data_IF_310761594264
#
_entry.id   IF_310761594264
#
_cell.length_a   1.000
_cell.length_b   1.000
_cell.length_c   1.000
_cell.angle_alpha   90.00
_cell.angle_beta   90.00
_cell.angle_gamma   90.00
#
_symmetry.space_group_name_H-M   'P 1'
#
loop_
_entity.id
_entity.type
_entity.pdbx_description
1 polymer ?
2 non-polymer ?
3 non-polymer ?
4 water ?
#
# COMPACT_ATOMS: atom_id res chain seq x y z
N UNK A 4 -20.68 3.96 23.34
CA UNK A 4 -20.08 3.17 22.19
C UNK A 4 -18.56 3.36 22.18
N UNK A 5 -17.76 2.29 22.39
CA UNK A 5 -16.30 2.41 22.50
C UNK A 5 -15.62 2.54 21.12
N UNK A 6 -14.53 3.29 21.05
CA UNK A 6 -13.74 3.45 19.80
C UNK A 6 -12.94 2.18 19.54
N UNK A 7 -12.87 1.73 18.27
CA UNK A 7 -12.17 0.49 17.98
C UNK A 7 -10.67 0.62 18.12
N UNK A 8 -10.02 -0.50 18.46
CA UNK A 8 -8.54 -0.65 18.52
C UNK A 8 -8.06 -1.27 17.21
N UNK A 9 -8.96 -1.94 16.49
CA UNK A 9 -8.64 -2.69 15.24
C UNK A 9 -9.86 -2.71 14.31
N UNK A 10 -9.63 -2.52 13.01
CA UNK A 10 -10.68 -2.60 11.95
C UNK A 10 -10.22 -3.62 10.90
N UNK A 11 -11.16 -4.08 10.09
CA UNK A 11 -10.80 -4.94 8.95
C UNK A 11 -11.05 -4.14 7.70
N UNK A 12 -10.15 -4.36 6.77
CA UNK A 12 -10.14 -3.59 5.51
C UNK A 12 -10.13 -4.63 4.39
N UNK A 13 -11.04 -4.47 3.45
CA UNK A 13 -11.11 -5.26 2.21
C UNK A 13 -10.43 -4.43 1.12
N UNK A 14 -9.51 -5.05 0.40
CA UNK A 14 -8.87 -4.49 -0.81
C UNK A 14 -9.26 -5.37 -1.98
N UNK A 15 -9.83 -4.78 -3.01
CA UNK A 15 -10.08 -5.52 -4.25
C UNK A 15 -9.37 -4.87 -5.41
N UNK A 16 -8.85 -5.67 -6.32
CA UNK A 16 -8.29 -5.17 -7.59
C UNK A 16 -8.87 -6.04 -8.72
N UNK A 17 -9.43 -5.36 -9.72
CA UNK A 17 -9.97 -6.08 -10.90
C UNK A 17 -9.74 -5.27 -12.15
N UNK A 18 -9.04 -5.86 -13.09
CA UNK A 18 -8.99 -5.36 -14.49
C UNK A 18 -10.18 -6.00 -15.21
N UNK A 19 -11.16 -5.17 -15.53
CA UNK A 19 -12.51 -5.55 -16.02
C UNK A 19 -12.47 -5.82 -17.53
N UNK A 20 -11.35 -5.51 -18.21
CA UNK A 20 -11.18 -5.75 -19.65
C UNK A 20 -12.23 -5.03 -20.47
N UNK A 21 -12.63 -3.84 -20.01
CA UNK A 21 -13.56 -2.92 -20.72
C UNK A 21 -14.93 -3.57 -20.93
N UNK A 22 -15.29 -4.55 -20.11
CA UNK A 22 -16.56 -5.28 -20.20
C UNK A 22 -17.36 -5.06 -18.92
N UNK A 23 -18.70 -4.94 -19.01
CA UNK A 23 -19.54 -4.84 -17.83
C UNK A 23 -19.42 -6.12 -17.00
N UNK A 24 -19.60 -5.99 -15.68
CA UNK A 24 -19.49 -7.15 -14.81
C UNK A 24 -20.72 -8.03 -14.97
N UNK A 25 -20.65 -9.27 -14.46
CA UNK A 25 -21.82 -10.14 -14.43
C UNK A 25 -22.78 -9.69 -13.32
N UNK A 26 -23.96 -10.30 -13.23
CA UNK A 26 -25.02 -9.79 -12.34
C UNK A 26 -24.62 -10.04 -10.88
N UNK A 27 -23.80 -11.05 -10.60
CA UNK A 27 -23.37 -11.37 -9.22
C UNK A 27 -21.84 -11.32 -9.06
N UNK A 28 -21.32 -10.49 -8.14
CA UNK A 28 -19.84 -10.42 -7.91
C UNK A 28 -19.58 -10.56 -6.41
N UNK A 29 -20.55 -11.08 -5.67
CA UNK A 29 -20.45 -11.20 -4.19
C UNK A 29 -19.24 -12.05 -3.72
N UNK A 30 -18.84 -13.05 -4.52
CA UNK A 30 -17.67 -13.92 -4.24
C UNK A 30 -16.41 -13.08 -4.01
N UNK A 31 -16.28 -11.97 -4.75
CA UNK A 31 -15.11 -11.07 -4.61
C UNK A 31 -15.08 -10.52 -3.17
N UNK A 32 -16.18 -9.92 -2.75
CA UNK A 32 -16.25 -9.22 -1.44
C UNK A 32 -16.23 -10.23 -0.31
N UNK A 33 -16.56 -11.48 -0.61
CA UNK A 33 -16.55 -12.57 0.43
C UNK A 33 -15.20 -13.29 0.46
N UNK A 34 -14.23 -12.90 -0.38
CA UNK A 34 -12.89 -13.54 -0.41
C UNK A 34 -13.04 -15.05 -0.64
N UNK A 35 -13.84 -15.42 -1.65
CA UNK A 35 -14.10 -16.84 -2.03
C UNK A 35 -13.46 -17.14 -3.38
N UNK A 36 -12.85 -18.32 -3.52
CA UNK A 36 -12.30 -18.78 -4.79
C UNK A 36 -11.05 -19.53 -4.48
N UNK A 37 -9.92 -19.09 -5.04
CA UNK A 37 -8.59 -19.73 -4.88
C UNK A 37 -7.73 -18.89 -3.95
N UNK A 38 -6.71 -19.51 -3.37
CA UNK A 38 -5.70 -18.85 -2.55
C UNK A 38 -6.04 -18.97 -1.08
N UNK A 39 -5.72 -17.91 -0.33
CA UNK A 39 -6.04 -17.79 1.11
C UNK A 39 -7.41 -17.12 1.22
N UNK A 40 -8.44 -17.93 1.46
CA UNK A 40 -9.85 -17.51 1.41
C UNK A 40 -10.38 -17.33 2.83
N UNK A 41 -11.51 -16.64 2.90
CA UNK A 41 -12.16 -16.23 4.15
C UNK A 41 -13.09 -17.37 4.59
N UNK A 42 -13.13 -17.62 5.87
CA UNK A 42 -14.05 -18.63 6.46
C UNK A 42 -15.52 -18.30 6.16
N UNK A 43 -16.31 -19.33 5.83
CA UNK A 43 -17.78 -19.22 5.59
C UNK A 43 -18.49 -18.56 6.78
N UNK A 44 -18.02 -18.85 7.97
CA UNK A 44 -18.66 -18.39 9.22
C UNK A 44 -18.57 -16.86 9.32
N UNK A 45 -17.73 -16.21 8.51
CA UNK A 45 -17.55 -14.73 8.54
C UNK A 45 -18.40 -14.03 7.48
N UNK A 46 -19.16 -14.76 6.65
CA UNK A 46 -19.76 -14.16 5.42
C UNK A 46 -20.66 -12.97 5.74
N UNK A 47 -21.36 -12.96 6.88
CA UNK A 47 -22.35 -11.87 7.13
C UNK A 47 -21.68 -10.70 7.86
N UNK A 48 -20.44 -10.89 8.32
CA UNK A 48 -19.68 -9.90 9.12
C UNK A 48 -19.12 -8.89 8.13
N UNK A 49 -19.56 -7.61 8.18
CA UNK A 49 -19.01 -6.65 7.24
C UNK A 49 -17.59 -6.31 7.65
N UNK A 50 -16.76 -6.02 6.66
CA UNK A 50 -15.50 -5.29 6.83
C UNK A 50 -15.86 -3.87 7.17
N UNK A 51 -14.97 -3.18 7.87
CA UNK A 51 -15.15 -1.77 8.28
C UNK A 51 -15.04 -0.86 7.07
N UNK A 52 -14.08 -1.14 6.20
CA UNK A 52 -13.77 -0.32 5.00
C UNK A 52 -13.59 -1.30 3.84
N UNK A 53 -14.19 -0.98 2.70
CA UNK A 53 -13.98 -1.69 1.41
C UNK A 53 -13.32 -0.70 0.45
N UNK A 54 -12.18 -1.09 -0.10
CA UNK A 54 -11.46 -0.26 -1.12
C UNK A 54 -11.40 -1.06 -2.40
N UNK A 55 -12.02 -0.55 -3.46
CA UNK A 55 -12.24 -1.29 -4.73
C UNK A 55 -11.48 -0.61 -5.86
N UNK A 56 -10.39 -1.22 -6.33
CA UNK A 56 -9.57 -0.71 -7.45
C UNK A 56 -9.96 -1.41 -8.72
N UNK A 57 -10.32 -0.66 -9.74
CA UNK A 57 -10.56 -1.25 -11.07
C UNK A 57 -9.65 -0.65 -12.12
N UNK A 58 -9.43 -1.42 -13.17
CA UNK A 58 -8.63 -0.99 -14.37
C UNK A 58 -9.44 -1.42 -15.58
N UNK A 59 -9.28 -0.73 -16.69
CA UNK A 59 -10.10 -1.00 -17.90
C UNK A 59 -11.59 -1.04 -17.52
N UNK A 60 -12.05 -0.14 -16.66
CA UNK A 60 -13.41 -0.07 -16.12
C UNK A 60 -14.27 0.68 -17.12
N UNK A 61 -15.28 0.02 -17.73
CA UNK A 61 -16.11 0.67 -18.75
C UNK A 61 -17.31 1.43 -18.17
N UNK A 62 -17.52 1.34 -16.87
CA UNK A 62 -18.75 1.84 -16.20
C UNK A 62 -18.58 3.32 -15.82
N UNK A 63 -19.70 4.04 -15.72
CA UNK A 63 -19.72 5.35 -15.05
C UNK A 63 -19.48 5.12 -13.56
N UNK A 64 -19.01 6.15 -12.84
CA UNK A 64 -18.93 6.07 -11.38
C UNK A 64 -20.30 5.67 -10.83
N UNK A 65 -21.39 6.27 -11.33
CA UNK A 65 -22.75 6.01 -10.83
C UNK A 65 -23.07 4.53 -11.00
N UNK A 66 -22.83 4.00 -12.20
CA UNK A 66 -23.15 2.59 -12.52
C UNK A 66 -22.39 1.67 -11.56
N UNK A 67 -21.10 1.91 -11.35
CA UNK A 67 -20.27 1.02 -10.51
C UNK A 67 -20.65 1.16 -9.03
N UNK A 68 -20.84 2.38 -8.55
CA UNK A 68 -21.32 2.60 -7.16
C UNK A 68 -22.60 1.81 -6.85
N UNK A 69 -23.57 1.88 -7.78
CA UNK A 69 -24.84 1.11 -7.74
C UNK A 69 -24.54 -0.37 -7.47
N UNK A 70 -23.74 -0.97 -8.35
CA UNK A 70 -23.39 -2.41 -8.29
C UNK A 70 -22.65 -2.72 -6.98
N UNK A 71 -21.70 -1.89 -6.56
CA UNK A 71 -20.93 -2.20 -5.34
C UNK A 71 -21.85 -2.11 -4.12
N UNK A 72 -22.63 -1.04 -3.96
CA UNK A 72 -23.48 -0.88 -2.75
C UNK A 72 -24.53 -1.98 -2.65
N UNK A 73 -25.18 -2.32 -3.78
CA UNK A 73 -26.15 -3.44 -3.89
C UNK A 73 -25.49 -4.73 -3.39
N UNK A 74 -24.31 -5.05 -3.93
CA UNK A 74 -23.56 -6.30 -3.63
C UNK A 74 -23.28 -6.38 -2.12
N UNK A 75 -22.78 -5.31 -1.52
CA UNK A 75 -22.47 -5.31 -0.07
C UNK A 75 -23.76 -5.39 0.73
N UNK A 76 -24.84 -4.71 0.30
CA UNK A 76 -26.15 -4.78 1.00
C UNK A 76 -26.69 -6.23 0.98
N UNK A 77 -26.57 -6.93 -0.14
CA UNK A 77 -27.05 -8.33 -0.26
C UNK A 77 -26.25 -9.22 0.70
N UNK A 78 -24.94 -8.99 0.82
CA UNK A 78 -24.05 -9.80 1.69
C UNK A 78 -24.37 -9.54 3.18
N UNK A 79 -24.50 -8.28 3.56
CA UNK A 79 -24.34 -7.86 4.98
C UNK A 79 -25.63 -7.25 5.54
N UNK A 80 -26.57 -6.83 4.68
CA UNK A 80 -27.75 -5.98 5.01
C UNK A 80 -27.33 -4.61 5.53
N UNK A 81 -26.11 -4.19 5.20
CA UNK A 81 -25.64 -2.82 5.62
C UNK A 81 -25.58 -1.96 4.37
N UNK A 82 -26.10 -0.74 4.46
CA UNK A 82 -25.98 0.29 3.40
C UNK A 82 -24.69 1.07 3.64
N UNK A 83 -23.66 0.80 2.85
CA UNK A 83 -22.32 1.42 3.04
C UNK A 83 -22.37 2.88 2.59
N UNK A 84 -21.61 3.73 3.26
CA UNK A 84 -21.42 5.14 2.88
C UNK A 84 -20.26 5.24 1.93
N UNK A 85 -20.39 6.10 0.91
CA UNK A 85 -19.32 6.44 -0.04
C UNK A 85 -18.38 7.42 0.64
N UNK A 86 -17.15 7.02 0.92
CA UNK A 86 -16.08 7.88 1.48
C UNK A 86 -15.47 8.69 0.35
N UNK A 87 -15.12 8.03 -0.74
CA UNK A 87 -14.46 8.70 -1.88
C UNK A 87 -14.55 7.84 -3.12
N UNK A 88 -14.52 8.50 -4.26
CA UNK A 88 -14.43 7.81 -5.57
C UNK A 88 -13.63 8.73 -6.47
N UNK A 89 -12.64 8.18 -7.16
CA UNK A 89 -11.76 8.97 -8.06
C UNK A 89 -11.42 8.11 -9.26
N UNK A 90 -11.55 8.69 -10.44
CA UNK A 90 -11.33 8.00 -11.73
C UNK A 90 -10.30 8.76 -12.55
N UNK A 91 -9.28 8.06 -13.06
CA UNK A 91 -8.39 8.60 -14.13
C UNK A 91 -8.59 7.68 -15.33
N UNK A 92 -9.11 8.21 -16.43
CA UNK A 92 -9.37 7.42 -17.66
C UNK A 92 -10.24 6.22 -17.27
N UNK A 93 -9.71 5.00 -17.30
CA UNK A 93 -10.45 3.75 -16.98
C UNK A 93 -9.91 3.13 -15.70
N UNK A 94 -9.18 3.91 -14.90
CA UNK A 94 -8.57 3.48 -13.61
C UNK A 94 -9.38 4.11 -12.49
N UNK A 95 -9.95 3.32 -11.59
CA UNK A 95 -10.90 3.89 -10.61
C UNK A 95 -10.64 3.32 -9.22
N UNK A 96 -10.86 4.15 -8.24
CA UNK A 96 -10.83 3.71 -6.82
C UNK A 96 -12.13 4.17 -6.17
N UNK A 97 -12.76 3.26 -5.44
CA UNK A 97 -13.96 3.53 -4.60
C UNK A 97 -13.63 3.13 -3.17
N UNK A 98 -13.95 3.99 -2.22
CA UNK A 98 -13.80 3.65 -0.78
C UNK A 98 -15.18 3.73 -0.14
N UNK A 99 -15.65 2.61 0.41
CA UNK A 99 -16.92 2.50 1.11
C UNK A 99 -16.64 2.15 2.58
N UNK A 100 -17.45 2.68 3.48
CA UNK A 100 -17.31 2.33 4.92
C UNK A 100 -18.66 2.14 5.60
N UNK A 101 -18.67 1.35 6.69
CA UNK A 101 -19.85 1.18 7.56
C UNK A 101 -20.40 2.57 7.91
N UNK A 102 -21.74 2.75 7.97
CA UNK A 102 -22.30 4.03 8.41
C UNK A 102 -21.84 4.52 9.79
N UNK A 103 -21.56 3.59 10.70
CA UNK A 103 -21.09 3.93 12.09
C UNK A 103 -19.71 4.62 12.03
N UNK A 104 -18.99 4.56 10.91
CA UNK A 104 -17.63 5.13 10.78
C UNK A 104 -17.64 6.53 10.18
N UNK A 105 -18.83 7.02 9.80
CA UNK A 105 -18.93 8.28 9.02
C UNK A 105 -18.25 9.45 9.74
N UNK A 106 -18.38 9.51 11.06
CA UNK A 106 -17.85 10.63 11.90
C UNK A 106 -16.52 10.21 12.56
N UNK A 107 -15.95 9.07 12.14
CA UNK A 107 -14.55 8.66 12.50
C UNK A 107 -13.62 9.01 11.33
N UNK A 108 -14.19 9.25 10.16
CA UNK A 108 -13.41 9.46 8.91
C UNK A 108 -13.39 10.95 8.58
N UNK A 109 -12.20 11.49 8.36
CA UNK A 109 -12.00 12.92 8.04
C UNK A 109 -10.79 13.07 7.14
N UNK A 110 -10.51 14.30 6.69
CA UNK A 110 -9.29 14.67 5.93
C UNK A 110 -9.20 13.76 4.68
N UNK A 111 -10.29 13.62 3.93
CA UNK A 111 -10.33 12.74 2.74
C UNK A 111 -9.60 13.46 1.62
N UNK A 112 -8.61 12.80 1.01
CA UNK A 112 -7.83 13.33 -0.13
C UNK A 112 -7.93 12.35 -1.30
N UNK A 113 -7.97 12.87 -2.53
CA UNK A 113 -7.94 12.03 -3.74
C UNK A 113 -6.89 12.65 -4.62
N UNK A 114 -6.20 11.82 -5.39
CA UNK A 114 -5.27 12.33 -6.42
C UNK A 114 -5.07 11.26 -7.49
N UNK A 115 -4.45 11.65 -8.57
CA UNK A 115 -4.02 10.71 -9.62
C UNK A 115 -2.64 11.13 -10.14
N UNK A 116 -1.96 10.18 -10.76
CA UNK A 116 -0.70 10.39 -11.49
C UNK A 116 -0.86 9.71 -12.84
N UNK A 117 -0.61 10.45 -13.90
CA UNK A 117 -0.48 9.90 -15.27
C UNK A 117 0.95 9.50 -15.52
N UNK A 118 1.24 8.26 -15.93
CA UNK A 118 2.65 7.83 -16.15
C UNK A 118 3.06 7.95 -17.63
N UNK A 119 4.37 8.06 -17.90
CA UNK A 119 4.90 8.05 -19.28
C UNK A 119 4.83 9.41 -19.98
N UNK A 120 5.43 9.52 -21.17
CA UNK A 120 5.65 10.80 -21.92
C UNK A 120 5.29 10.59 -23.40
N UNK A 121 4.30 11.33 -23.91
CA UNK A 121 3.90 11.42 -25.34
C UNK A 121 3.29 10.08 -25.82
N UNK A 122 4.05 9.24 -26.53
CA UNK A 122 3.72 7.83 -26.86
C UNK A 122 3.02 7.15 -25.68
N UNK A 123 3.65 7.26 -24.50
CA UNK A 123 3.42 6.43 -23.29
C UNK A 123 2.48 7.15 -22.31
N UNK A 124 2.06 8.39 -22.60
CA UNK A 124 1.02 9.13 -21.81
C UNK A 124 -0.33 9.00 -22.52
N UNK A 125 -1.33 8.42 -21.86
CA UNK A 125 -2.70 8.36 -22.39
C UNK A 125 -3.57 7.32 -21.73
N UNK A 126 -3.02 6.28 -21.09
CA UNK A 126 -3.97 5.37 -20.40
C UNK A 126 -3.53 4.71 -19.09
N UNK A 127 -2.24 4.77 -18.75
CA UNK A 127 -1.66 4.11 -17.54
C UNK A 127 -1.41 5.17 -16.46
N UNK A 128 -1.44 4.74 -15.20
CA UNK A 128 -1.19 5.65 -14.07
C UNK A 128 -1.83 5.10 -12.84
N UNK A 129 -2.17 5.97 -11.92
CA UNK A 129 -2.62 5.56 -10.59
C UNK A 129 -3.67 6.56 -10.09
N UNK A 130 -4.57 6.08 -9.27
CA UNK A 130 -5.52 6.91 -8.49
C UNK A 130 -5.31 6.55 -7.03
N UNK A 131 -5.60 7.48 -6.15
CA UNK A 131 -5.43 7.18 -4.73
C UNK A 131 -6.36 7.95 -3.85
N UNK A 132 -6.52 7.44 -2.65
CA UNK A 132 -7.39 8.03 -1.62
C UNK A 132 -6.60 7.95 -0.32
N UNK A 133 -6.65 9.02 0.46
CA UNK A 133 -6.25 8.96 1.87
C UNK A 133 -7.31 9.58 2.77
N UNK A 134 -7.27 9.21 4.05
CA UNK A 134 -8.09 9.86 5.09
C UNK A 134 -7.57 9.44 6.44
N UNK A 135 -8.06 10.11 7.46
CA UNK A 135 -7.89 9.73 8.86
C UNK A 135 -9.10 8.88 9.28
N UNK A 136 -8.82 7.80 9.98
CA UNK A 136 -9.81 7.00 10.72
C UNK A 136 -9.44 7.20 12.20
N UNK A 137 -10.15 8.05 12.92
CA UNK A 137 -9.76 8.42 14.31
C UNK A 137 -8.31 8.89 14.27
N UNK A 138 -7.39 8.32 15.05
CA UNK A 138 -6.00 8.85 15.10
C UNK A 138 -5.06 8.17 14.12
N UNK A 139 -5.60 7.42 13.15
CA UNK A 139 -4.81 6.57 12.25
C UNK A 139 -5.00 7.07 10.82
N UNK A 140 -3.88 7.25 10.12
CA UNK A 140 -3.88 7.70 8.71
C UNK A 140 -3.82 6.46 7.79
N UNK A 141 -4.70 6.45 6.78
CA UNK A 141 -4.82 5.33 5.83
C UNK A 141 -4.63 5.89 4.42
N UNK A 142 -3.78 5.26 3.64
CA UNK A 142 -3.63 5.56 2.19
C UNK A 142 -3.93 4.34 1.37
N UNK A 143 -4.39 4.57 0.13
CA UNK A 143 -4.79 3.52 -0.81
C UNK A 143 -4.40 3.99 -2.20
N UNK A 144 -3.67 3.15 -2.90
CA UNK A 144 -3.23 3.42 -4.28
C UNK A 144 -3.68 2.27 -5.17
N UNK A 145 -4.41 2.62 -6.24
CA UNK A 145 -4.77 1.69 -7.34
C UNK A 145 -3.98 2.11 -8.57
N UNK A 146 -3.06 1.29 -9.03
CA UNK A 146 -2.22 1.63 -10.20
C UNK A 146 -2.43 0.61 -11.31
N UNK A 147 -2.45 1.10 -12.54
CA UNK A 147 -2.36 0.28 -13.77
C UNK A 147 -1.02 0.60 -14.41
N UNK A 148 -0.06 -0.30 -14.28
CA UNK A 148 1.32 -0.03 -14.74
C UNK A 148 1.43 -0.52 -16.19
N UNK A 149 2.56 -0.17 -16.80
CA UNK A 149 2.89 -0.51 -18.20
C UNK A 149 2.74 -2.03 -18.38
N UNK A 150 2.17 -2.44 -19.52
CA UNK A 150 1.95 -3.87 -19.88
C UNK A 150 3.20 -4.41 -20.63
N UNK A 151 3.25 -5.72 -20.76
CA UNK A 151 4.23 -6.38 -21.62
C UNK A 151 5.33 -7.04 -20.83
N UNK A 152 5.64 -8.30 -21.12
CA UNK A 152 6.69 -9.04 -20.40
C UNK A 152 8.05 -8.33 -20.42
N UNK A 153 8.33 -7.59 -21.50
CA UNK A 153 9.64 -6.99 -21.79
C UNK A 153 9.85 -5.67 -21.02
N UNK A 154 8.81 -5.17 -20.34
CA UNK A 154 8.82 -3.78 -19.79
C UNK A 154 8.81 -3.73 -18.27
N UNK A 155 9.53 -4.62 -17.60
CA UNK A 155 9.54 -4.56 -16.11
C UNK A 155 10.25 -3.28 -15.64
N UNK A 156 11.26 -2.81 -16.37
CA UNK A 156 11.96 -1.55 -15.98
C UNK A 156 10.97 -0.37 -16.02
N UNK A 157 10.17 -0.30 -17.09
CA UNK A 157 9.12 0.74 -17.27
C UNK A 157 8.16 0.69 -16.07
N UNK A 158 7.73 -0.51 -15.69
CA UNK A 158 6.83 -0.66 -14.52
C UNK A 158 7.52 -0.06 -13.29
N UNK A 159 8.79 -0.36 -13.09
CA UNK A 159 9.53 0.13 -11.89
C UNK A 159 9.59 1.66 -11.95
N UNK A 160 9.74 2.20 -13.15
CA UNK A 160 9.73 3.67 -13.33
C UNK A 160 8.36 4.24 -13.04
N UNK A 161 7.29 3.55 -13.47
CA UNK A 161 5.89 3.99 -13.25
C UNK A 161 5.69 4.07 -11.72
N UNK A 162 6.15 3.03 -11.00
CA UNK A 162 6.07 2.98 -9.53
C UNK A 162 6.73 4.22 -8.90
N UNK A 163 7.94 4.56 -9.32
CA UNK A 163 8.67 5.70 -8.70
C UNK A 163 7.91 7.00 -9.05
N UNK A 164 7.45 7.15 -10.29
CA UNK A 164 6.66 8.36 -10.63
C UNK A 164 5.41 8.45 -9.75
N UNK A 165 4.74 7.34 -9.48
CA UNK A 165 3.48 7.41 -8.70
C UNK A 165 3.81 7.79 -7.25
N UNK A 166 4.80 7.10 -6.70
CA UNK A 166 5.35 7.29 -5.34
C UNK A 166 5.67 8.78 -5.14
N UNK A 167 6.38 9.37 -6.10
CA UNK A 167 6.89 10.76 -5.99
C UNK A 167 5.75 11.76 -6.13
N UNK A 168 4.82 11.56 -7.05
CA UNK A 168 3.93 12.66 -7.47
C UNK A 168 2.49 12.52 -6.97
N UNK A 169 2.10 11.40 -6.38
CA UNK A 169 0.73 11.29 -5.86
C UNK A 169 0.65 12.11 -4.58
N UNK A 170 -0.23 13.10 -4.54
CA UNK A 170 -0.31 14.09 -3.43
C UNK A 170 -1.46 13.69 -2.52
N UNK A 171 -1.19 12.80 -1.57
CA UNK A 171 -2.21 12.35 -0.59
C UNK A 171 -1.67 12.68 0.78
N UNK A 172 -2.54 12.62 1.79
CA UNK A 172 -2.12 12.73 3.19
C UNK A 172 -1.73 14.14 3.53
N UNK A 173 -0.96 14.31 4.60
CA UNK A 173 -0.78 15.62 5.30
C UNK A 173 0.28 16.41 4.54
N UNK A 174 -0.19 17.46 3.84
CA UNK A 174 0.76 18.28 3.03
C UNK A 174 1.85 18.90 3.91
N UNK A 175 1.66 19.11 5.26
CA UNK A 175 2.71 19.65 6.16
C UNK A 175 3.90 18.67 6.22
N UNK A 176 3.68 17.41 5.86
CA UNK A 176 4.76 16.39 5.85
C UNK A 176 5.58 16.57 4.57
N UNK A 177 6.13 17.76 4.33
CA UNK A 177 6.62 18.16 2.99
C UNK A 177 7.80 17.31 2.54
N UNK A 178 8.75 16.84 3.39
CA UNK A 178 9.84 16.01 2.89
C UNK A 178 9.43 14.58 2.52
N UNK A 179 8.22 14.20 2.89
CA UNK A 179 7.80 12.78 2.83
C UNK A 179 6.86 12.53 1.66
N UNK A 180 7.18 11.47 0.92
CA UNK A 180 6.28 10.90 -0.11
C UNK A 180 5.23 9.97 0.54
N UNK A 181 4.34 9.43 -0.30
CA UNK A 181 3.22 8.60 0.22
C UNK A 181 3.78 7.40 0.98
N UNK A 182 5.01 6.94 0.70
CA UNK A 182 5.53 5.73 1.41
C UNK A 182 5.86 6.00 2.89
N UNK A 183 5.78 7.24 3.35
CA UNK A 183 5.99 7.61 4.77
C UNK A 183 4.81 8.35 5.39
N UNK A 184 3.77 8.70 4.65
CA UNK A 184 2.73 9.62 5.18
C UNK A 184 1.63 8.90 5.97
N UNK A 185 1.57 7.57 5.95
CA UNK A 185 0.42 6.81 6.46
C UNK A 185 0.83 5.73 7.45
N UNK A 186 0.03 5.61 8.50
CA UNK A 186 0.08 4.45 9.42
C UNK A 186 0.08 3.15 8.60
N UNK A 187 -0.84 3.08 7.63
CA UNK A 187 -1.04 1.90 6.77
C UNK A 187 -1.25 2.42 5.36
N UNK A 188 -0.48 1.88 4.43
CA UNK A 188 -0.54 2.22 3.00
C UNK A 188 -0.75 0.91 2.24
N UNK A 189 -1.82 0.87 1.46
CA UNK A 189 -2.15 -0.32 0.63
C UNK A 189 -1.99 0.11 -0.81
N UNK A 190 -1.18 -0.64 -1.54
CA UNK A 190 -0.95 -0.37 -2.97
C UNK A 190 -1.28 -1.63 -3.75
N UNK A 191 -2.12 -1.47 -4.73
CA UNK A 191 -2.75 -2.61 -5.43
C UNK A 191 -3.04 -2.15 -6.84
N UNK A 192 -3.39 -3.09 -7.70
CA UNK A 192 -3.75 -2.79 -9.08
C UNK A 192 -3.40 -3.88 -10.03
N UNK A 193 -3.57 -3.56 -11.33
CA UNK A 193 -2.95 -4.37 -12.39
C UNK A 193 -1.52 -3.87 -12.54
N UNK A 194 -0.61 -4.39 -11.73
CA UNK A 194 0.79 -3.97 -11.70
C UNK A 194 1.52 -4.55 -12.92
N UNK A 195 0.96 -5.57 -13.55
CA UNK A 195 1.36 -6.00 -14.91
C UNK A 195 2.73 -6.68 -14.97
N UNK A 196 3.27 -7.11 -13.83
CA UNK A 196 4.50 -7.94 -13.79
C UNK A 196 4.13 -9.37 -14.20
N UNK A 197 5.02 -9.97 -14.97
CA UNK A 197 4.76 -11.25 -15.67
C UNK A 197 5.64 -12.36 -15.16
N UNK A 198 5.22 -13.58 -15.47
CA UNK A 198 6.07 -14.79 -15.23
C UNK A 198 7.03 -14.86 -16.41
N UNK A 199 8.30 -14.57 -16.14
CA UNK A 199 9.36 -14.43 -17.17
C UNK A 199 9.95 -15.80 -17.46
N UNK A 200 9.31 -16.55 -18.36
CA UNK A 200 9.78 -17.88 -18.80
C UNK A 200 9.75 -17.83 -20.32
N UNK A 201 10.50 -18.71 -21.02
CA UNK A 201 10.50 -18.68 -22.47
C UNK A 201 9.07 -18.94 -22.95
N UNK A 202 8.68 -18.31 -24.07
CA UNK A 202 7.28 -18.32 -24.58
C UNK A 202 6.90 -19.73 -25.04
N UNK A 203 7.90 -20.53 -25.44
CA UNK A 203 7.71 -21.94 -25.89
C UNK A 203 7.49 -22.86 -24.67
N UNK A 204 7.67 -22.36 -23.45
CA UNK A 204 7.24 -23.06 -22.21
C UNK A 204 5.74 -22.80 -21.87
N UNK A 205 4.94 -22.16 -22.72
CA UNK A 205 3.55 -21.78 -22.38
C UNK A 205 2.77 -23.00 -21.91
N UNK A 206 2.87 -24.11 -22.62
CA UNK A 206 1.98 -25.27 -22.33
C UNK A 206 2.48 -25.88 -21.03
N UNK A 207 3.79 -25.85 -20.79
CA UNK A 207 4.39 -26.34 -19.52
C UNK A 207 3.84 -25.51 -18.37
N UNK A 208 3.77 -24.20 -18.54
CA UNK A 208 3.23 -23.31 -17.46
C UNK A 208 1.76 -23.68 -17.16
N UNK A 209 0.95 -23.84 -18.18
CA UNK A 209 -0.47 -24.21 -18.04
C UNK A 209 -0.62 -25.51 -17.28
N UNK A 210 0.20 -26.52 -17.60
CA UNK A 210 0.12 -27.83 -16.92
C UNK A 210 0.56 -27.68 -15.45
N UNK A 211 1.54 -26.81 -15.15
CA UNK A 211 1.91 -26.51 -13.74
C UNK A 211 0.72 -25.87 -13.01
N UNK A 212 0.01 -24.95 -13.67
CA UNK A 212 -1.16 -24.28 -13.04
C UNK A 212 -2.26 -25.32 -12.74
N UNK A 213 -2.53 -26.22 -13.66
CA UNK A 213 -3.58 -27.25 -13.49
C UNK A 213 -3.19 -28.19 -12.34
N UNK A 214 -1.90 -28.36 -12.05
CA UNK A 214 -1.41 -29.20 -10.92
C UNK A 214 -1.33 -28.38 -9.63
N UNK A 215 -1.65 -27.08 -9.71
CA UNK A 215 -1.56 -26.14 -8.56
C UNK A 215 -0.14 -26.12 -8.02
N UNK A 216 0.86 -26.21 -8.90
CA UNK A 216 2.29 -26.21 -8.56
C UNK A 216 2.78 -24.85 -9.02
N UNK A 217 2.73 -23.87 -8.12
CA UNK A 217 3.02 -22.45 -8.44
C UNK A 217 4.49 -22.13 -8.16
N UNK A 218 5.23 -23.01 -7.45
CA UNK A 218 6.55 -22.67 -6.89
C UNK A 218 7.52 -22.26 -8.01
N UNK A 219 7.59 -23.04 -9.08
CA UNK A 219 8.52 -22.84 -10.20
C UNK A 219 8.00 -21.68 -11.04
N UNK A 220 6.74 -21.28 -10.89
CA UNK A 220 6.27 -20.10 -11.65
C UNK A 220 6.62 -18.84 -10.84
N UNK A 221 6.31 -18.83 -9.54
CA UNK A 221 6.56 -17.63 -8.69
C UNK A 221 8.06 -17.31 -8.61
N UNK A 222 8.97 -18.29 -8.73
CA UNK A 222 10.43 -18.05 -8.78
C UNK A 222 10.82 -17.22 -10.00
N UNK A 223 9.94 -17.06 -11.00
CA UNK A 223 10.15 -16.23 -12.21
C UNK A 223 9.18 -15.05 -12.29
N UNK A 224 8.34 -14.87 -11.29
CA UNK A 224 7.45 -13.68 -11.21
C UNK A 224 8.32 -12.42 -11.13
N UNK A 225 8.11 -11.47 -12.04
CA UNK A 225 8.97 -10.28 -12.10
C UNK A 225 8.76 -9.40 -10.86
N UNK A 226 7.59 -9.36 -10.26
CA UNK A 226 7.41 -8.48 -9.07
C UNK A 226 8.24 -9.07 -7.92
N UNK A 227 8.14 -10.36 -7.65
CA UNK A 227 8.97 -10.99 -6.59
C UNK A 227 10.46 -10.81 -6.90
N UNK A 228 10.93 -11.04 -8.14
CA UNK A 228 12.38 -10.98 -8.43
C UNK A 228 12.84 -9.53 -8.37
N UNK A 229 12.09 -8.58 -8.92
CA UNK A 229 12.49 -7.16 -8.87
C UNK A 229 12.52 -6.68 -7.41
N UNK A 230 11.55 -7.12 -6.60
CA UNK A 230 11.48 -6.77 -5.16
C UNK A 230 12.71 -7.35 -4.44
N UNK A 231 13.12 -8.58 -4.79
CA UNK A 231 14.27 -9.28 -4.13
C UNK A 231 15.58 -8.54 -4.45
N UNK A 232 15.67 -7.92 -5.62
CA UNK A 232 16.86 -7.12 -6.03
C UNK A 232 16.66 -5.63 -5.70
N UNK A 233 15.62 -5.29 -4.93
CA UNK A 233 15.40 -3.93 -4.37
C UNK A 233 15.30 -2.95 -5.54
N UNK A 234 14.64 -3.37 -6.61
CA UNK A 234 14.43 -2.48 -7.78
C UNK A 234 13.10 -1.75 -7.66
N UNK A 235 12.16 -2.23 -6.84
CA UNK A 235 10.78 -1.69 -6.79
C UNK A 235 10.14 -2.12 -5.47
N UNK A 236 9.15 -1.36 -4.99
CA UNK A 236 8.36 -1.70 -3.79
C UNK A 236 9.26 -2.02 -2.59
N UNK A 237 10.37 -1.29 -2.44
CA UNK A 237 11.24 -1.46 -1.24
C UNK A 237 10.42 -1.13 0.00
N UNK A 238 10.51 -2.01 0.98
CA UNK A 238 9.88 -1.91 2.32
C UNK A 238 8.36 -2.08 2.30
N UNK A 239 7.83 -2.66 1.22
CA UNK A 239 6.43 -3.14 1.12
C UNK A 239 6.39 -4.65 1.36
N UNK A 240 5.23 -5.12 1.82
CA UNK A 240 4.95 -6.57 2.08
C UNK A 240 3.94 -7.07 1.06
N UNK A 241 3.96 -8.37 0.77
CA UNK A 241 2.90 -9.04 0.00
C UNK A 241 2.73 -10.40 0.65
N UNK A 242 1.48 -10.81 0.84
CA UNK A 242 1.09 -12.17 1.33
C UNK A 242 1.58 -13.20 0.30
N UNK A 243 1.93 -14.40 0.74
CA UNK A 243 2.29 -15.50 -0.17
C UNK A 243 1.11 -15.74 -1.11
N UNK A 244 1.42 -15.95 -2.38
CA UNK A 244 0.49 -16.23 -3.48
C UNK A 244 0.24 -17.72 -3.57
N UNK A 245 -1.03 -18.10 -3.37
CA UNK A 245 -1.45 -19.53 -3.37
C UNK A 245 -2.65 -19.72 -4.31
N UNK A 246 -2.85 -18.78 -5.23
CA UNK A 246 -3.91 -18.82 -6.26
C UNK A 246 -3.27 -18.86 -7.63
N UNK A 247 -4.01 -19.36 -8.61
CA UNK A 247 -3.51 -19.44 -10.00
C UNK A 247 -3.26 -18.04 -10.55
N UNK A 248 -2.37 -17.90 -11.54
CA UNK A 248 -2.23 -16.65 -12.29
C UNK A 248 -3.58 -16.09 -12.74
N UNK A 249 -3.77 -14.76 -12.63
CA UNK A 249 -5.09 -14.12 -12.79
C UNK A 249 -5.26 -13.59 -14.20
N UNK A 250 -4.30 -13.83 -15.07
CA UNK A 250 -4.19 -13.28 -16.45
C UNK A 250 -3.41 -14.30 -17.27
N UNK A 251 -3.68 -14.48 -18.58
CA UNK A 251 -4.74 -13.90 -19.34
C UNK A 251 -5.74 -15.01 -19.70
N UNK A 252 -6.99 -14.88 -19.27
CA UNK A 252 -8.02 -15.92 -19.48
C UNK A 252 -8.79 -15.64 -20.75
N UNK A 253 -9.26 -16.70 -21.39
CA UNK A 253 -10.40 -16.59 -22.34
C UNK A 253 -11.63 -16.14 -21.53
N UNK A 254 -12.41 -15.20 -22.06
CA UNK A 254 -13.63 -14.72 -21.37
C UNK A 254 -14.70 -15.80 -21.31
N UNK A 255 -15.56 -15.72 -20.29
CA UNK A 255 -16.80 -16.53 -20.07
C UNK A 255 -16.46 -17.95 -19.58
N UNK A 256 -15.20 -18.29 -19.42
CA UNK A 256 -14.77 -19.52 -18.72
C UNK A 256 -13.56 -19.16 -17.85
N UNK A 257 -13.09 -20.04 -16.97
CA UNK A 257 -11.73 -19.91 -16.40
C UNK A 257 -10.92 -21.14 -16.79
N UNK A 258 -11.40 -21.86 -17.80
CA UNK A 258 -10.84 -23.18 -18.16
C UNK A 258 -9.62 -23.00 -19.05
N UNK A 259 -9.40 -21.80 -19.61
CA UNK A 259 -8.38 -21.62 -20.67
C UNK A 259 -7.63 -20.30 -20.51
N UNK A 260 -6.32 -20.41 -20.55
CA UNK A 260 -5.41 -19.25 -20.65
C UNK A 260 -5.20 -18.95 -22.13
N UNK A 261 -5.44 -17.70 -22.50
CA UNK A 261 -5.25 -17.16 -23.88
C UNK A 261 -3.89 -16.44 -23.89
N UNK A 262 -2.83 -17.15 -24.29
CA UNK A 262 -1.45 -16.61 -24.22
C UNK A 262 -0.79 -16.29 -25.57
N UNK A 263 -1.33 -16.83 -26.67
CA UNK A 263 -0.72 -16.78 -28.02
C UNK A 263 -0.73 -15.34 -28.53
N UNK A 264 0.30 -14.96 -29.31
CA UNK A 264 0.41 -13.61 -29.89
C UNK A 264 -0.66 -13.46 -30.96
N UNK A 265 -1.28 -12.28 -31.00
CA UNK A 265 -2.45 -11.92 -31.84
C UNK A 265 -2.23 -10.46 -32.29
N UNK A 266 -2.79 -10.07 -33.43
CA UNK A 266 -2.81 -8.63 -33.80
C UNK A 266 -3.26 -7.81 -32.61
N UNK A 267 -4.32 -8.26 -31.92
CA UNK A 267 -4.94 -7.50 -30.81
C UNK A 267 -3.94 -7.34 -29.64
N UNK A 268 -2.94 -8.21 -29.51
CA UNK A 268 -1.93 -8.06 -28.42
C UNK A 268 -0.68 -7.31 -28.91
N UNK A 269 -0.67 -6.72 -30.11
CA UNK A 269 0.57 -6.17 -30.66
C UNK A 269 1.59 -7.26 -30.94
N UNK A 270 1.12 -8.46 -31.26
CA UNK A 270 1.98 -9.63 -31.54
C UNK A 270 2.86 -9.97 -30.32
N UNK A 271 2.31 -9.76 -29.12
CA UNK A 271 2.95 -10.11 -27.83
C UNK A 271 2.31 -11.37 -27.27
N UNK A 272 3.13 -12.25 -26.69
CA UNK A 272 2.65 -13.38 -25.89
C UNK A 272 2.25 -12.80 -24.54
N UNK A 273 1.23 -13.41 -23.96
CA UNK A 273 0.79 -13.09 -22.58
C UNK A 273 0.83 -14.42 -21.84
N UNK A 274 2.03 -14.89 -21.48
CA UNK A 274 2.12 -16.11 -20.65
C UNK A 274 1.34 -15.84 -19.36
N UNK A 275 0.67 -16.85 -18.80
CA UNK A 275 -0.05 -16.72 -17.54
C UNK A 275 0.83 -16.07 -16.48
N UNK A 276 0.26 -15.07 -15.85
CA UNK A 276 0.98 -14.16 -14.94
C UNK A 276 0.07 -13.67 -13.81
N UNK A 277 0.75 -13.33 -12.71
CA UNK A 277 0.12 -12.66 -11.56
C UNK A 277 0.20 -11.15 -11.74
N UNK A 278 -0.60 -10.66 -12.66
CA UNK A 278 -0.63 -9.21 -12.98
C UNK A 278 -1.25 -8.41 -11.82
N UNK A 279 -2.15 -9.02 -11.09
CA UNK A 279 -3.13 -8.33 -10.23
C UNK A 279 -2.78 -8.57 -8.77
N UNK A 280 -2.38 -7.52 -8.05
CA UNK A 280 -1.63 -7.70 -6.78
C UNK A 280 -2.10 -6.70 -5.72
N UNK A 281 -1.85 -7.08 -4.47
CA UNK A 281 -2.07 -6.20 -3.30
C UNK A 281 -0.81 -6.25 -2.44
N UNK A 282 -0.21 -5.09 -2.18
CA UNK A 282 0.93 -4.93 -1.26
C UNK A 282 0.58 -3.89 -0.21
N UNK A 283 1.30 -3.90 0.90
CA UNK A 283 1.10 -2.87 1.93
C UNK A 283 2.40 -2.49 2.61
N UNK A 284 2.35 -1.36 3.26
CA UNK A 284 3.44 -0.89 4.10
C UNK A 284 2.81 -0.16 5.27
N UNK A 285 3.10 -0.64 6.46
CA UNK A 285 2.61 -0.01 7.70
C UNK A 285 3.83 0.50 8.49
N UNK A 286 3.59 1.47 9.35
CA UNK A 286 4.63 1.98 10.26
C UNK A 286 5.10 0.85 11.16
N UNK A 287 6.38 0.92 11.58
CA UNK A 287 6.95 -0.12 12.44
C UNK A 287 6.09 -0.37 13.70
N UNK A 288 5.90 -1.66 14.01
CA UNK A 288 5.23 -2.15 15.24
C UNK A 288 3.76 -1.70 15.34
N UNK A 289 3.08 -1.51 14.20
CA UNK A 289 1.60 -1.39 14.19
C UNK A 289 1.05 -2.74 13.72
N UNK A 290 -0.03 -3.17 14.36
CA UNK A 290 -0.70 -4.44 14.01
C UNK A 290 -1.19 -4.34 12.57
N UNK A 291 -0.80 -5.28 11.73
CA UNK A 291 -1.39 -5.43 10.37
C UNK A 291 -1.21 -6.90 10.04
N UNK A 292 -2.31 -7.59 9.82
CA UNK A 292 -2.32 -9.04 9.52
C UNK A 292 -3.18 -9.27 8.29
N UNK A 293 -2.64 -9.90 7.27
CA UNK A 293 -3.38 -10.30 6.09
C UNK A 293 -4.21 -11.52 6.45
N UNK A 294 -5.53 -11.41 6.30
CA UNK A 294 -6.53 -12.46 6.62
C UNK A 294 -6.87 -13.27 5.36
N UNK A 295 -6.77 -12.67 4.17
CA UNK A 295 -7.13 -13.35 2.91
C UNK A 295 -6.33 -12.74 1.78
N UNK A 296 -6.09 -13.52 0.75
CA UNK A 296 -5.37 -13.09 -0.46
C UNK A 296 -5.60 -14.18 -1.48
N UNK A 297 -6.40 -13.86 -2.48
CA UNK A 297 -6.81 -14.86 -3.45
C UNK A 297 -7.54 -14.28 -4.62
N UNK A 298 -8.05 -15.13 -5.47
CA UNK A 298 -8.76 -14.69 -6.69
C UNK A 298 -10.12 -15.37 -6.76
N UNK A 299 -11.08 -14.74 -7.40
CA UNK A 299 -12.41 -15.38 -7.58
C UNK A 299 -12.27 -16.38 -8.73
N UNK A 300 -13.14 -17.39 -8.72
CA UNK A 300 -13.22 -18.43 -9.78
C UNK A 300 -14.48 -18.28 -10.63
N UNK A 301 -15.42 -17.41 -10.26
CA UNK A 301 -16.78 -17.43 -10.84
C UNK A 301 -17.13 -16.09 -11.49
N UNK A 302 -16.16 -15.20 -11.69
CA UNK A 302 -16.38 -13.88 -12.36
C UNK A 302 -15.48 -13.90 -13.59
N UNK A 303 -16.10 -14.02 -14.78
CA UNK A 303 -15.42 -14.44 -16.04
C UNK A 303 -15.67 -13.44 -17.18
N UNK A 304 -16.16 -12.23 -16.88
CA UNK A 304 -16.46 -11.22 -17.94
C UNK A 304 -15.16 -10.65 -18.50
N UNK A 305 -14.07 -10.66 -17.73
CA UNK A 305 -12.79 -10.07 -18.10
C UNK A 305 -11.78 -11.16 -18.41
N UNK A 306 -10.69 -10.78 -19.04
CA UNK A 306 -9.55 -11.68 -19.29
C UNK A 306 -8.67 -11.72 -18.02
N UNK A 307 -9.02 -10.94 -17.00
CA UNK A 307 -8.42 -11.03 -15.65
C UNK A 307 -9.46 -11.57 -14.67
N UNK A 308 -9.04 -12.28 -13.64
CA UNK A 308 -9.89 -12.58 -12.48
C UNK A 308 -9.68 -11.52 -11.43
N UNK A 309 -10.75 -11.10 -10.74
CA UNK A 309 -10.65 -10.26 -9.55
C UNK A 309 -9.75 -10.88 -8.47
N UNK A 310 -9.01 -10.01 -7.77
CA UNK A 310 -8.12 -10.37 -6.64
C UNK A 310 -8.69 -9.65 -5.42
N UNK A 311 -8.72 -10.37 -4.31
CA UNK A 311 -9.13 -9.83 -3.00
C UNK A 311 -7.97 -10.02 -2.02
N UNK A 312 -7.90 -9.11 -1.08
CA UNK A 312 -7.06 -9.22 0.13
C UNK A 312 -7.82 -8.55 1.28
N UNK A 313 -7.74 -9.13 2.46
CA UNK A 313 -8.33 -8.53 3.67
C UNK A 313 -7.27 -8.49 4.76
N UNK A 314 -7.40 -7.45 5.55
CA UNK A 314 -6.42 -7.14 6.59
C UNK A 314 -7.10 -6.75 7.89
N UNK A 315 -6.48 -7.17 8.99
CA UNK A 315 -6.75 -6.65 10.35
C UNK A 315 -5.73 -5.55 10.64
N UNK A 316 -6.17 -4.30 10.80
CA UNK A 316 -5.28 -3.14 10.95
C UNK A 316 -5.51 -2.45 12.30
N UNK A 317 -4.44 -2.28 13.06
CA UNK A 317 -4.48 -1.52 14.30
C UNK A 317 -4.87 -0.07 14.03
N UNK A 318 -5.72 0.51 14.87
CA UNK A 318 -6.14 1.92 14.80
C UNK A 318 -6.07 2.46 16.22
N UNK A 319 -5.93 3.78 16.32
CA UNK A 319 -5.90 4.49 17.62
C UNK A 319 -7.04 5.48 17.66
N UNK A 320 -7.40 5.91 18.87
CA UNK A 320 -8.49 6.90 19.15
C UNK A 320 -7.96 8.31 18.91
N UNK A 321 -8.87 9.28 18.82
CA UNK A 321 -8.53 10.72 18.73
C UNK A 321 -8.33 11.24 20.17
N UNK A 322 -7.11 11.20 20.67
CA UNK A 322 -6.79 11.44 22.09
C UNK A 322 -6.98 12.92 22.48
N UNK A 323 -7.73 13.16 23.57
CA UNK A 323 -7.88 14.47 24.27
C UNK A 323 -7.42 14.27 25.73
N UNK A 324 -6.53 15.13 26.21
CA UNK A 324 -6.20 15.27 27.65
C UNK A 324 -6.59 16.68 28.10
N UNK A 325 -6.38 16.97 29.38
CA UNK A 325 -6.57 18.32 29.99
C UNK A 325 -5.60 19.32 29.34
N UNK A 326 -4.43 18.83 28.94
CA UNK A 326 -3.33 19.59 28.30
C UNK A 326 -3.50 19.54 26.77
N UNK A 327 -2.75 18.69 26.08
CA UNK A 327 -2.86 18.58 24.61
C UNK A 327 -4.13 17.85 24.22
N UNK A 328 -4.67 18.07 23.00
CA UNK A 328 -4.18 19.11 22.08
C UNK A 328 -4.42 20.59 22.45
N UNK A 329 -3.55 21.46 21.92
CA UNK A 329 -3.57 22.92 22.10
C UNK A 329 -2.53 23.41 23.07
N UNK A 330 -1.61 22.52 23.47
CA UNK A 330 -0.47 22.85 24.36
C UNK A 330 0.40 21.60 24.49
N UNK A 331 1.59 21.75 25.08
CA UNK A 331 2.51 20.63 25.45
C UNK A 331 2.04 20.04 26.78
N UNK A 332 2.61 18.90 27.14
CA UNK A 332 2.40 18.21 28.44
C UNK A 332 3.78 18.03 29.06
N UNK A 333 4.21 18.94 29.93
CA UNK A 333 5.62 19.01 30.41
C UNK A 333 6.08 17.63 30.90
N UNK A 334 5.15 16.69 31.14
CA UNK A 334 5.46 15.35 31.71
C UNK A 334 6.04 14.43 30.63
N UNK A 335 5.92 14.76 29.34
CA UNK A 335 6.43 13.95 28.23
C UNK A 335 7.71 14.53 27.63
N UNK A 336 8.64 13.68 27.19
CA UNK A 336 9.79 14.13 26.38
C UNK A 336 10.36 12.95 25.59
N UNK A 337 10.94 13.25 24.44
CA UNK A 337 11.68 12.25 23.62
C UNK A 337 13.12 12.73 23.45
N UNK A 338 14.08 11.95 23.92
CA UNK A 338 15.51 12.26 23.81
C UNK A 338 16.21 11.22 22.95
N UNK A 339 17.26 11.67 22.27
CA UNK A 339 18.09 10.92 21.30
C UNK A 339 19.56 10.95 21.74
N UNK A 340 20.20 9.79 21.81
CA UNK A 340 21.62 9.69 22.23
C UNK A 340 22.40 8.97 21.13
N UNK A 341 23.71 9.24 21.01
CA UNK A 341 24.67 8.50 20.15
C UNK A 341 24.03 8.30 18.75
N UNK A 342 23.46 9.33 18.15
CA UNK A 342 22.74 9.21 16.85
C UNK A 342 23.64 9.58 15.68
N UNK A 343 23.52 8.81 14.61
CA UNK A 343 24.25 9.17 13.38
C UNK A 343 23.47 8.62 12.19
N UNK A 344 23.55 9.37 11.11
CA UNK A 344 23.07 8.96 9.78
C UNK A 344 24.27 8.46 8.97
N UNK A 345 24.06 7.43 8.19
CA UNK A 345 25.03 6.93 7.20
C UNK A 345 24.36 7.17 5.85
N UNK A 346 25.01 7.93 4.98
CA UNK A 346 24.40 8.29 3.68
C UNK A 346 25.26 7.73 2.55
N UNK A 347 24.60 7.32 1.47
CA UNK A 347 25.24 6.80 0.23
C UNK A 347 25.69 7.98 -0.65
N UNK A 348 25.23 9.19 -0.42
CA UNK A 348 25.54 10.36 -1.28
C UNK A 348 27.06 10.52 -1.42
N UNK A 349 27.48 10.95 -2.61
CA UNK A 349 28.90 11.22 -2.94
C UNK A 349 29.19 12.70 -2.66
N UNK A 350 28.16 13.49 -2.34
CA UNK A 350 28.26 14.95 -2.13
C UNK A 350 28.83 15.22 -0.72
N UNK A 351 29.49 16.37 -0.55
CA UNK A 351 29.98 16.91 0.76
C UNK A 351 29.35 18.29 0.94
N UNK A 352 28.23 18.32 1.67
CA UNK A 352 27.50 19.50 2.19
C UNK A 352 27.19 19.20 3.67
N UNK A 353 26.77 20.19 4.45
CA UNK A 353 26.30 19.94 5.83
C UNK A 353 24.87 19.43 5.79
N UNK A 354 24.51 18.64 6.79
CA UNK A 354 23.13 18.08 6.95
C UNK A 354 22.57 18.42 8.32
N UNK A 355 21.26 18.63 8.35
CA UNK A 355 20.47 18.72 9.60
C UNK A 355 19.30 17.73 9.52
N UNK A 356 18.67 17.45 10.66
CA UNK A 356 17.48 16.55 10.71
C UNK A 356 16.21 17.40 10.87
N UNK A 357 15.11 16.90 10.33
CA UNK A 357 13.75 17.34 10.70
C UNK A 357 12.99 16.17 11.33
N UNK A 358 12.35 16.43 12.46
CA UNK A 358 11.44 15.48 13.15
C UNK A 358 10.00 15.92 12.90
N UNK A 359 9.19 15.05 12.30
CA UNK A 359 7.75 15.31 12.06
C UNK A 359 6.91 14.24 12.76
N UNK A 360 5.89 14.65 13.49
CA UNK A 360 4.93 13.71 14.13
C UNK A 360 3.68 14.47 14.58
N UNK A 361 2.53 13.80 14.49
CA UNK A 361 1.22 14.28 14.98
C UNK A 361 1.27 14.48 16.51
N UNK A 362 2.23 13.83 17.19
CA UNK A 362 2.43 14.01 18.66
C UNK A 362 3.17 15.33 18.98
N UNK A 363 3.66 16.08 17.97
CA UNK A 363 4.35 17.39 18.17
C UNK A 363 3.42 18.49 17.68
N UNK A 364 3.53 19.68 18.25
CA UNK A 364 2.71 20.82 17.76
C UNK A 364 3.16 21.19 16.36
N UNK A 365 4.46 21.17 16.08
CA UNK A 365 4.97 21.34 14.70
C UNK A 365 6.33 20.66 14.57
N UNK A 366 6.79 20.49 13.34
CA UNK A 366 8.05 19.76 13.08
C UNK A 366 9.21 20.49 13.75
N UNK A 367 10.23 19.73 14.09
CA UNK A 367 11.45 20.28 14.76
C UNK A 367 12.68 20.09 13.88
N UNK A 368 13.50 21.15 13.79
CA UNK A 368 14.75 21.19 12.99
C UNK A 368 15.95 21.15 13.93
N UNK A 369 16.81 20.13 13.78
CA UNK A 369 18.04 19.98 14.58
C UNK A 369 19.09 21.00 14.10
N UNK A 370 20.16 21.11 14.87
CA UNK A 370 21.47 21.66 14.48
C UNK A 370 22.09 20.76 13.41
N UNK A 371 23.03 21.31 12.66
CA UNK A 371 23.84 20.55 11.68
C UNK A 371 24.63 19.45 12.42
N UNK A 372 24.70 18.27 11.84
CA UNK A 372 25.58 17.19 12.31
C UNK A 372 27.01 17.42 11.87
N UNK A 373 27.93 16.62 12.39
CA UNK A 373 29.37 16.65 12.02
C UNK A 373 29.68 15.50 11.08
N UNK A 374 30.08 15.83 9.85
CA UNK A 374 30.42 14.83 8.81
C UNK A 374 31.74 14.16 9.16
N UNK A 375 31.78 12.83 9.08
CA UNK A 375 33.06 12.07 9.02
C UNK A 375 33.01 11.07 7.88
N UNK A 376 34.18 10.54 7.51
CA UNK A 376 34.37 9.46 6.51
C UNK A 376 34.13 8.11 7.20
N UNK A 377 33.23 7.26 6.65
CA UNK A 377 33.11 5.85 7.05
C UNK A 377 34.30 5.02 6.56
N UNK A 378 34.60 3.90 7.21
CA UNK A 378 35.78 3.06 6.89
C UNK A 378 35.64 2.41 5.50
N UNK A 379 34.45 2.48 4.88
CA UNK A 379 34.14 1.84 3.58
C UNK A 379 33.65 2.90 2.58
N UNK A 380 34.11 4.15 2.70
CA UNK A 380 33.79 5.24 1.75
C UNK A 380 32.63 6.14 2.20
N UNK A 381 31.72 5.64 3.06
CA UNK A 381 30.39 6.26 3.34
C UNK A 381 30.55 7.66 3.94
N UNK A 382 29.55 8.52 3.75
CA UNK A 382 29.44 9.76 4.57
C UNK A 382 28.72 9.40 5.88
N UNK A 383 29.30 9.71 7.03
CA UNK A 383 28.66 9.48 8.35
C UNK A 383 28.41 10.84 8.92
N UNK A 384 27.16 11.15 9.20
CA UNK A 384 26.78 12.46 9.80
C UNK A 384 26.51 12.20 11.29
N UNK A 385 27.38 12.74 12.15
CA UNK A 385 27.28 12.49 13.60
C UNK A 385 26.44 13.60 14.24
N UNK A 386 25.42 13.22 15.00
CA UNK A 386 24.61 14.10 15.83
C UNK A 386 25.01 13.96 17.30
N UNK A 387 25.79 12.92 17.65
CA UNK A 387 26.13 12.59 19.06
C UNK A 387 24.92 12.74 19.98
N UNK A 388 24.99 13.72 20.90
CA UNK A 388 24.00 14.02 21.96
C UNK A 388 23.37 15.36 21.62
N UNK A 389 23.54 15.85 20.39
CA UNK A 389 23.21 17.26 20.02
C UNK A 389 21.73 17.37 19.63
N UNK A 390 21.02 16.27 19.35
CA UNK A 390 19.64 16.38 18.80
C UNK A 390 18.73 17.01 19.84
N UNK A 391 17.70 17.79 19.45
CA UNK A 391 16.85 18.44 20.43
C UNK A 391 16.05 17.42 21.27
N UNK A 392 15.47 17.95 22.34
CA UNK A 392 14.55 17.20 23.22
C UNK A 392 13.16 17.48 22.67
N UNK A 393 12.42 16.45 22.24
CA UNK A 393 11.09 16.65 21.62
C UNK A 393 10.03 16.69 22.72
N UNK A 394 9.07 17.60 22.56
CA UNK A 394 8.02 17.91 23.56
C UNK A 394 6.68 17.48 23.00
N UNK A 395 6.22 16.25 23.31
CA UNK A 395 4.95 15.79 22.76
C UNK A 395 3.78 16.54 23.42
N UNK A 396 2.66 16.58 22.71
CA UNK A 396 1.43 17.34 23.10
C UNK A 396 0.70 16.60 24.22
N UNK A 397 0.92 15.31 24.33
CA UNK A 397 0.25 14.44 25.34
C UNK A 397 1.32 13.48 25.88
N UNK A 398 1.37 13.28 27.20
CA UNK A 398 2.42 12.49 27.89
C UNK A 398 1.89 11.11 28.25
N UNK A 399 0.58 10.92 28.20
CA UNK A 399 -0.07 9.64 28.59
C UNK A 399 0.58 8.55 27.74
N UNK A 400 1.09 7.48 28.38
CA UNK A 400 1.78 6.42 27.66
C UNK A 400 0.84 5.64 26.73
N UNK A 401 -0.44 5.61 27.06
CA UNK A 401 -1.46 4.91 26.22
C UNK A 401 -1.62 5.64 24.89
N UNK A 402 -1.27 6.91 24.86
CA UNK A 402 -1.16 7.66 23.56
C UNK A 402 0.28 7.55 23.01
N UNK A 403 1.26 7.91 23.83
CA UNK A 403 2.60 8.29 23.29
C UNK A 403 3.31 7.04 22.74
N UNK A 404 3.10 5.85 23.34
CA UNK A 404 3.79 4.63 22.90
C UNK A 404 3.21 4.18 21.54
N UNK A 405 2.04 4.67 21.13
CA UNK A 405 1.42 4.31 19.82
C UNK A 405 1.87 5.27 18.72
N UNK A 406 2.70 6.26 19.01
CA UNK A 406 3.06 7.30 18.02
C UNK A 406 4.33 6.90 17.27
N UNK A 407 4.65 7.68 16.24
CA UNK A 407 5.84 7.49 15.39
C UNK A 407 6.48 8.84 15.08
N UNK A 408 7.79 8.82 14.89
CA UNK A 408 8.57 10.03 14.52
C UNK A 408 9.10 9.79 13.13
N UNK A 409 8.70 10.66 12.20
CA UNK A 409 9.27 10.63 10.84
C UNK A 409 10.54 11.48 10.89
N UNK A 410 11.60 11.02 10.24
CA UNK A 410 12.91 11.74 10.17
C UNK A 410 13.24 12.01 8.72
N UNK A 411 13.63 13.26 8.42
CA UNK A 411 14.25 13.62 7.15
C UNK A 411 15.63 14.17 7.47
N UNK A 412 16.62 13.76 6.70
CA UNK A 412 17.96 14.40 6.73
C UNK A 412 18.04 15.31 5.51
N UNK A 413 18.23 16.60 5.77
CA UNK A 413 18.20 17.64 4.73
C UNK A 413 19.58 18.28 4.60
N UNK A 414 19.93 18.67 3.38
CA UNK A 414 21.13 19.46 3.06
C UNK A 414 20.92 20.89 3.56
N UNK A 415 21.90 21.43 4.28
CA UNK A 415 21.89 22.85 4.74
C UNK A 415 21.89 23.77 3.53
N UNK A 416 22.62 23.43 2.47
CA UNK A 416 22.81 24.25 1.24
C UNK A 416 21.48 24.38 0.47
N UNK A 417 20.69 23.32 0.39
CA UNK A 417 19.58 23.25 -0.59
C UNK A 417 18.23 23.04 0.09
N UNK A 418 18.25 22.60 1.35
CA UNK A 418 17.04 22.26 2.17
C UNK A 418 16.29 21.08 1.52
N UNK A 419 17.00 20.25 0.61
CA UNK A 419 16.36 19.07 -0.01
C UNK A 419 16.62 17.85 0.88
N UNK A 420 15.61 17.06 1.07
CA UNK A 420 15.76 15.78 1.82
C UNK A 420 16.67 14.83 1.04
N UNK A 421 17.64 14.22 1.72
CA UNK A 421 18.50 13.16 1.16
C UNK A 421 18.00 11.79 1.61
N UNK A 422 17.06 11.77 2.55
CA UNK A 422 16.56 10.49 3.08
C UNK A 422 15.49 10.69 4.12
N UNK A 423 14.57 9.75 4.18
CA UNK A 423 13.36 9.79 5.00
C UNK A 423 13.27 8.43 5.65
N UNK A 424 12.93 8.44 6.91
CA UNK A 424 12.59 7.19 7.61
C UNK A 424 11.64 7.44 8.76
N UNK A 425 11.39 6.39 9.52
CA UNK A 425 10.36 6.40 10.58
C UNK A 425 10.82 5.55 11.76
N UNK A 426 10.56 6.07 12.93
CA UNK A 426 10.89 5.43 14.26
C UNK A 426 9.59 5.24 15.05
N UNK A 427 9.32 4.03 15.53
CA UNK A 427 8.17 3.74 16.42
C UNK A 427 8.54 4.13 17.87
N UNK A 428 7.58 4.69 18.59
CA UNK A 428 7.69 4.95 20.05
C UNK A 428 7.14 3.77 20.87
N UNK A 429 6.83 2.65 20.22
CA UNK A 429 6.33 1.41 20.88
C UNK A 429 7.52 0.71 21.55
N UNK A 430 8.11 1.35 22.57
CA UNK A 430 9.36 0.89 23.20
C UNK A 430 9.10 -0.23 24.20
N UNK A 431 10.12 -1.04 24.42
CA UNK A 431 10.14 -2.09 25.46
C UNK A 431 10.17 -1.48 26.85
N UNK A 432 10.57 -0.24 26.99
CA UNK A 432 10.74 0.43 28.31
C UNK A 432 10.68 1.94 28.11
N UNK A 433 10.24 2.66 29.15
CA UNK A 433 10.35 4.14 29.21
C UNK A 433 11.48 4.53 30.18
N UNK A 434 11.96 5.76 30.07
CA UNK A 434 13.03 6.31 30.93
C UNK A 434 14.29 5.41 30.83
N UNK A 435 14.52 4.78 29.67
CA UNK A 435 15.60 3.78 29.45
C UNK A 435 16.22 4.01 28.07
N UNK A 436 17.54 4.03 27.94
CA UNK A 436 18.19 4.20 26.61
C UNK A 436 18.04 2.92 25.80
N UNK A 437 17.42 3.00 24.62
CA UNK A 437 17.13 1.79 23.82
C UNK A 437 17.62 2.06 22.41
N UNK A 438 18.16 1.06 21.71
CA UNK A 438 18.56 1.27 20.31
C UNK A 438 17.35 1.65 19.44
N UNK A 439 17.56 2.56 18.50
CA UNK A 439 16.56 2.87 17.44
C UNK A 439 17.27 2.71 16.09
N UNK A 440 16.47 2.44 15.06
CA UNK A 440 17.03 2.24 13.71
C UNK A 440 15.90 2.49 12.71
N UNK A 441 16.21 3.17 11.61
CA UNK A 441 15.39 3.13 10.39
C UNK A 441 16.31 3.21 9.17
N UNK A 442 15.97 2.49 8.09
CA UNK A 442 16.57 2.77 6.80
C UNK A 442 16.09 4.15 6.37
N UNK A 443 16.88 4.80 5.53
CA UNK A 443 16.45 6.08 4.92
C UNK A 443 16.28 5.86 3.41
N UNK A 444 15.24 6.48 2.87
CA UNK A 444 14.94 6.39 1.43
C UNK A 444 14.71 7.78 0.89
N UNK A 445 14.85 7.92 -0.41
CA UNK A 445 14.42 9.15 -1.11
C UNK A 445 13.89 8.71 -2.47
N UNK A 446 12.71 9.19 -2.84
CA UNK A 446 11.96 8.67 -4.01
C UNK A 446 11.84 7.15 -3.89
N UNK A 447 11.75 6.63 -2.68
CA UNK A 447 11.49 5.19 -2.44
C UNK A 447 12.73 4.32 -2.63
N UNK A 448 13.87 4.91 -2.92
CA UNK A 448 15.16 4.20 -3.09
C UNK A 448 16.01 4.32 -1.82
N UNK A 449 16.75 3.28 -1.46
CA UNK A 449 17.60 3.34 -0.25
C UNK A 449 18.74 4.37 -0.43
N UNK A 450 18.86 5.31 0.50
CA UNK A 450 19.89 6.39 0.47
C UNK A 450 20.75 6.40 1.73
N UNK A 451 20.47 5.50 2.67
CA UNK A 451 21.25 5.53 3.92
C UNK A 451 20.49 4.91 5.06
N UNK A 452 20.96 5.21 6.26
CA UNK A 452 20.47 4.63 7.52
C UNK A 452 20.51 5.70 8.61
N UNK A 453 19.65 5.55 9.60
CA UNK A 453 19.71 6.40 10.81
C UNK A 453 19.63 5.45 12.01
N UNK A 454 20.56 5.65 12.94
CA UNK A 454 20.57 4.77 14.14
C UNK A 454 21.08 5.56 15.32
N UNK A 455 20.72 5.07 16.49
CA UNK A 455 21.20 5.70 17.73
C UNK A 455 20.43 5.09 18.87
N UNK A 456 20.18 5.88 19.90
CA UNK A 456 19.41 5.44 21.07
C UNK A 456 18.34 6.48 21.35
N UNK A 457 17.21 6.02 21.88
CA UNK A 457 16.08 6.87 22.30
C UNK A 457 15.93 6.68 23.80
N UNK A 458 15.36 7.81 24.45
CA UNK A 458 14.95 7.81 25.88
C UNK A 458 13.60 8.51 25.90
N UNK A 459 12.56 7.66 26.24
CA UNK A 459 11.17 8.20 26.19
C UNK A 459 10.64 8.37 27.62
N UNK A 460 10.19 9.58 27.93
CA UNK A 460 9.52 9.94 29.20
C UNK A 460 8.00 10.06 28.95
N UNK A 461 7.18 9.30 29.68
CA UNK A 461 5.71 9.44 29.64
C UNK A 461 5.30 9.83 31.06
N UNK A 462 4.02 10.14 31.25
CA UNK A 462 3.45 10.48 32.57
C UNK A 462 3.51 9.26 33.52
N UNK A 463 3.80 8.06 33.02
CA UNK A 463 4.01 6.87 33.89
C UNK A 463 5.50 6.52 33.96
#
# INVERSE_FOLDING_TARGET
SMEQPEPDMITIFIGTWNMGNAPPPKKITSWFLSKGQGKTRDDSADYIPHDIYVIGTQEDPLSEKEWLEILKHSLQEITSVTFKTVAIHTLWNIRIVVLAKPEHENRISHICTDNVKTGIANTLGNKGAVGVSFMFNGTSLGFVNSHLTSGSEKKLRRNQNYMNILRFLALGDKKLSPFNITHRFTHLFWFGDLNYRVDLPTWEAETIIQKIKQQQYADLLSHDQLLTERREQKVFLHFEEEEITFAPTYRFERLTRDKYAYTKQKATGMKYNLPSWCDRVLWKSYPLVHVVCQSYGSTSDIMTSDHSPVFATFEAGVTSQFVSKNGPGTVDSQGQIEFLRCYATLKTKSQTKFYLEFHSSCLESFVKSQEGENEEGSEGELVVKFGETLPKLKPIISDPEYLLDQHILISIKSSDSDESYGEGCIALRLEATETQLPIYTPLTHHGELTGHFQGEIKLQTSQ
#
